data_IF_151721936977
#
_entry.id   IF_151721936977
#
_cell.length_a   1.000
_cell.length_b   1.000
_cell.length_c   1.000
_cell.angle_alpha   90.00
_cell.angle_beta   90.00
_cell.angle_gamma   90.00
#
_symmetry.space_group_name_H-M   'P 1'
#
loop_
_entity.id
_entity.type
_entity.pdbx_description
1 polymer ?
#
# COMPACT_ATOMS: atom_id res chain seq x y z
N UNK A 1 24.21 -0.44 5.97
CA UNK A 1 22.86 -0.28 7.13
C UNK A 1 21.62 0.37 6.55
N UNK A 2 22.00 1.87 6.28
CA UNK A 2 21.17 2.82 5.99
C UNK A 2 20.42 2.55 4.39
N UNK A 3 21.40 2.21 3.63
CA UNK A 3 21.08 2.14 2.27
C UNK A 3 20.62 0.57 2.24
N UNK A 4 20.91 -0.40 2.85
CA UNK A 4 20.20 -1.75 3.34
C UNK A 4 18.65 -1.55 3.98
N UNK A 5 18.34 -0.61 4.59
CA UNK A 5 17.22 -0.25 5.06
C UNK A 5 16.30 0.66 3.78
N UNK A 6 16.93 1.41 3.10
CA UNK A 6 16.07 2.02 1.97
C UNK A 6 15.44 1.12 0.80
N UNK A 7 16.81 0.29 0.27
CA UNK A 7 16.95 -1.12 0.16
C UNK A 7 15.62 -1.82 -0.65
N UNK A 8 15.05 -2.20 1.32
CA UNK A 8 14.38 -3.37 1.44
C UNK A 8 13.04 -2.74 1.58
N UNK A 9 13.12 -1.10 2.22
CA UNK A 9 11.23 -0.98 1.55
C UNK A 9 10.91 -0.47 0.86
N UNK A 10 12.18 -0.09 -0.44
CA UNK A 10 11.76 0.21 -1.44
C UNK A 10 11.27 -1.18 -2.52
N UNK A 11 12.13 -2.25 -2.35
CA UNK A 11 12.21 -3.72 -2.71
C UNK A 11 10.80 -3.94 -2.38
N UNK A 12 10.41 -3.62 -1.10
CA UNK A 12 9.03 -4.93 -0.87
C UNK A 12 7.76 -4.05 -1.25
N UNK A 13 8.28 -2.22 -1.00
CA UNK A 13 6.77 -1.65 -2.17
C UNK A 13 6.73 -2.34 -3.50
N UNK A 14 7.73 -2.38 -4.24
CA UNK A 14 7.57 -3.11 -5.57
C UNK A 14 7.03 -4.05 -6.01
N UNK A 15 7.39 -5.32 -4.96
CA UNK A 15 6.88 -6.23 -4.77
C UNK A 15 5.31 -6.42 -4.87
N UNK A 16 5.12 -5.80 -4.40
CA UNK A 16 3.73 -5.16 -2.97
C UNK A 16 2.70 -4.85 -4.66
N UNK A 17 3.36 -3.80 -5.16
CA UNK A 17 2.32 -3.13 -6.81
C UNK A 17 2.30 -4.23 -7.66
N UNK A 18 3.48 -5.17 -7.54
CA UNK A 18 4.26 -6.27 -8.75
C UNK A 18 2.82 -7.42 -8.57
N UNK A 19 2.69 -7.91 -7.69
CA UNK A 19 1.37 -8.39 -6.55
C UNK A 19 -0.10 -8.09 -7.06
N UNK A 20 0.09 -6.85 -6.59
CA UNK A 20 -1.53 -6.06 -6.78
C UNK A 20 -1.53 -6.15 -8.34
N UNK A 21 -0.71 -5.51 -9.31
CA UNK A 21 -1.31 -5.38 -10.88
C UNK A 21 -1.25 -6.92 -11.16
N UNK A 22 -0.50 -7.70 -11.13
CA UNK A 22 -0.77 -9.04 -11.49
C UNK A 22 -2.02 -9.78 -11.22
N UNK A 23 -2.20 -9.87 -9.78
CA UNK A 23 -3.31 -10.29 -9.46
C UNK A 23 -4.82 -9.51 -9.73
N UNK A 24 -4.77 -8.27 -9.89
CA UNK A 24 -5.95 -7.15 -10.63
C UNK A 24 -5.87 -7.92 -11.89
N UNK A 25 -4.59 -7.84 -12.93
CA UNK A 25 -5.25 -8.09 -13.95
C UNK A 25 -5.68 -9.12 -14.57
N UNK A 26 -5.20 -10.28 -13.55
CA UNK A 26 -6.18 -11.66 -13.84
C UNK A 26 -7.53 -11.41 -13.01
N UNK A 27 -7.53 -10.90 -12.27
CA UNK A 27 -8.84 -10.83 -11.36
C UNK A 27 -10.15 -9.73 -12.40
N UNK A 28 -9.75 -9.14 -13.03
CA UNK A 28 -10.40 -8.18 -13.69
C UNK A 28 -11.36 -9.38 -14.85
N UNK A 29 -10.85 -9.94 -15.43
CA UNK A 29 -11.13 -10.59 -16.65
C UNK A 29 -11.56 -12.43 -15.70
N UNK A 30 -11.18 -12.90 -15.00
CA UNK A 30 -11.18 -14.20 -13.66
C UNK A 30 -12.59 -14.24 -13.31
N UNK A 31 -13.21 -12.71 -12.80
CA UNK A 31 -14.12 -12.39 -12.11
C UNK A 31 -14.97 -11.29 -12.02
N UNK A 32 -16.00 -11.71 -13.28
CA UNK A 32 -17.00 -10.80 -13.72
C UNK A 32 -17.63 -10.11 -13.15
N UNK A 33 -18.47 -10.54 -11.74
CA UNK A 33 -19.49 -10.13 -10.85
C UNK A 33 -19.18 -8.48 -10.45
N UNK A 34 -19.81 -7.57 -10.58
CA UNK A 34 -19.29 -6.40 -10.02
C UNK A 34 -18.59 -5.73 -8.67
N UNK A 35 -18.76 -6.51 -7.73
CA UNK A 35 -18.12 -6.60 -6.49
C UNK A 35 -16.80 -7.01 -6.80
N UNK A 36 -16.46 -8.29 -7.37
CA UNK A 36 -15.33 -8.64 -7.53
C UNK A 36 -13.93 -7.53 -8.43
N UNK A 37 -14.95 -7.52 -9.94
CA UNK A 37 -14.09 -6.51 -10.24
C UNK A 37 -14.16 -4.95 -10.03
N UNK A 38 -14.92 -4.48 -9.28
CA UNK A 38 -14.57 -3.48 -8.39
C UNK A 38 -13.08 -3.17 -7.41
N UNK A 39 -12.91 -4.58 -6.12
CA UNK A 39 -12.17 -5.25 -6.15
C UNK A 39 -10.77 -4.96 -6.67
N UNK A 40 -11.04 -5.58 -7.98
CA UNK A 40 -9.67 -5.91 -8.66
C UNK A 40 -9.35 -4.63 -8.87
N UNK A 41 -10.31 -3.92 -10.03
CA UNK A 41 -9.85 -2.47 -10.21
C UNK A 41 -9.56 -1.39 -9.61
N UNK A 42 -9.57 -1.02 -8.01
CA UNK A 42 -8.82 -0.94 -7.07
C UNK A 42 -8.02 -1.19 -6.37
N UNK A 43 -7.06 -2.37 -6.45
CA UNK A 43 -6.75 -3.29 -5.99
C UNK A 43 -5.49 -2.68 -7.19
N UNK A 44 -5.45 -2.74 -8.14
CA UNK A 44 -5.16 -2.45 -9.59
C UNK A 44 -4.29 -0.88 -9.70
N UNK A 45 -5.12 -0.42 -9.00
CA UNK A 45 -5.22 1.07 -8.69
C UNK A 45 -4.11 1.47 -8.03
N UNK A 46 -3.92 0.80 -6.91
CA UNK A 46 -3.30 1.05 -5.42
C UNK A 46 -2.14 0.46 -5.89
N UNK A 47 -1.91 -0.61 -6.58
CA UNK A 47 -0.84 -1.31 -7.08
C UNK A 47 -0.01 0.27 -7.71
N UNK A 48 -0.26 0.24 -8.89
CA UNK A 48 0.01 1.41 -9.49
C UNK A 48 0.82 2.67 -8.90
N UNK A 49 -0.51 2.88 -7.78
CA UNK A 49 0.35 4.12 -7.28
C UNK A 49 1.63 3.74 -6.44
N UNK A 50 1.61 2.90 -5.76
CA UNK A 50 2.77 2.17 -4.55
C UNK A 50 4.10 1.62 -5.62
N UNK A 51 3.76 1.25 -6.87
CA UNK A 51 4.81 1.12 -8.32
C UNK A 51 5.67 2.34 -8.42
N UNK A 52 4.37 3.69 -8.56
CA UNK A 52 5.04 5.04 -8.64
C UNK A 52 5.70 5.81 -7.76
N UNK A 53 5.28 5.15 -6.31
CA UNK A 53 6.23 5.37 -5.49
C UNK A 53 7.43 4.75 -5.15
N UNK A 54 7.40 3.55 -5.46
CA UNK A 54 8.89 2.96 -5.62
C UNK A 54 9.66 3.30 -6.39
N UNK A 55 8.90 3.21 -7.54
CA UNK A 55 9.81 3.50 -9.09
C UNK A 55 10.58 4.95 -8.64
N UNK A 56 10.06 5.72 -7.93
CA UNK A 56 10.29 7.58 -7.97
C UNK A 56 11.69 6.92 -7.01
N UNK A 57 11.16 6.24 -5.35
CA UNK A 57 12.81 6.34 -4.20
C UNK A 57 13.50 5.78 -4.89
N UNK A 58 13.58 4.65 -6.38
CA UNK A 58 14.65 4.16 -6.87
C UNK A 58 15.40 5.42 -7.31
N UNK A 59 15.05 6.17 -8.28
CA UNK A 59 15.63 7.07 -8.98
C UNK A 59 15.89 8.02 -8.28
N UNK A 60 15.38 8.98 -7.26
CA UNK A 60 15.50 9.89 -6.29
C UNK A 60 17.09 9.92 -5.15
N UNK A 61 17.58 10.74 -4.46
CA UNK A 61 18.65 10.53 -3.91
C UNK A 61 18.40 9.48 -2.34
N UNK A 62 19.21 9.27 -2.08
CA UNK A 62 19.66 8.62 -1.16
C UNK A 62 18.73 9.47 0.51
N UNK A 63 17.69 8.35 1.05
CA UNK A 63 17.68 9.46 1.84
C UNK A 63 17.83 8.90 2.87
N UNK A 64 18.51 9.83 4.12
CA UNK A 64 18.52 9.59 5.32
C UNK A 64 17.49 8.88 6.61
N UNK A 65 18.10 8.86 7.45
CA UNK A 65 16.70 7.77 8.63
C UNK A 65 15.94 8.91 9.18
N UNK A 66 16.56 10.18 9.17
CA UNK A 66 15.98 11.14 9.87
C UNK A 66 14.69 11.60 8.45
N UNK A 67 15.21 11.73 7.21
CA UNK A 67 14.27 11.90 6.29
C UNK A 67 13.13 10.54 6.29
N UNK A 68 13.35 9.76 6.82
CA UNK A 68 12.44 8.26 6.59
C UNK A 68 11.23 8.50 7.68
N UNK A 69 12.31 8.24 8.74
CA UNK A 69 11.33 8.67 9.79
C UNK A 69 9.68 9.46 10.05
N UNK A 70 10.17 10.89 9.23
CA UNK A 70 8.59 11.45 9.55
C UNK A 70 7.55 11.36 8.06
N UNK A 71 8.29 10.76 7.27
CA UNK A 71 7.71 10.02 5.76
C UNK A 71 6.52 9.00 6.35
N UNK A 72 7.40 8.18 7.39
CA UNK A 72 7.02 6.72 7.56
C UNK A 72 5.75 6.59 8.20
N UNK A 73 5.74 7.62 9.01
CA UNK A 73 5.03 7.96 10.33
C UNK A 73 3.58 8.51 10.05
N UNK A 74 3.78 9.54 9.48
CA UNK A 74 2.98 10.16 8.11
C UNK A 74 1.85 9.09 7.82
N UNK A 75 2.51 8.21 6.60
CA UNK A 75 1.70 6.97 6.02
C UNK A 75 1.24 6.20 7.12
N UNK A 76 2.15 5.75 7.98
CA UNK A 76 1.10 4.61 9.03
C UNK A 76 -0.47 5.38 9.89
N UNK A 77 -0.04 7.03 10.03
CA UNK A 77 -1.33 7.83 9.89
C UNK A 77 -2.43 7.80 8.90
N UNK A 78 -2.18 7.51 7.52
CA UNK A 78 -2.91 7.91 6.39
C UNK A 78 -3.26 6.31 6.44
N UNK A 79 -2.75 4.98 6.42
CA UNK A 79 -2.84 3.77 6.41
C UNK A 79 -4.23 3.18 7.63
N UNK A 80 -4.15 4.16 8.97
CA UNK A 80 -5.29 3.93 9.53
C UNK A 80 -6.44 4.76 9.60
N UNK A 81 -6.11 6.10 8.40
CA UNK A 81 -7.48 6.68 8.11
C UNK A 81 -7.77 5.65 6.91
N UNK A 82 -7.04 5.25 5.95
CA UNK A 82 -7.68 4.22 5.07
C UNK A 82 -8.70 2.92 5.06
N UNK A 83 -7.99 2.21 6.32
CA UNK A 83 -8.81 1.50 6.79
C UNK A 83 -10.02 2.05 7.51
N UNK A 84 -10.01 2.47 8.30
CA UNK A 84 -11.49 2.92 8.45
C UNK A 84 -12.10 3.74 7.44
N UNK A 85 -12.11 4.56 6.45
CA UNK A 85 -13.04 4.40 5.30
C UNK A 85 -13.50 2.76 4.37
N UNK A 86 -12.14 2.26 4.26
CA UNK A 86 -12.63 0.48 3.88
C UNK A 86 -13.61 0.06 4.73
N UNK A 87 -13.99 0.73 5.73
CA UNK A 87 -15.05 0.00 6.83
C UNK A 87 -16.47 0.63 6.48
N UNK A 88 -16.37 1.86 6.55
CA UNK A 88 -17.20 2.33 5.57
C UNK A 88 -17.99 1.45 4.79
N UNK A 89 -17.21 1.81 3.63
CA UNK A 89 -17.31 1.52 2.21
C UNK A 89 -17.88 -0.36 2.04
N UNK A 90 -17.26 -0.84 3.58
CA UNK A 90 -17.79 -2.33 3.43
C UNK A 90 -19.37 -2.42 3.80
N UNK A 91 -19.80 -1.03 4.35
CA UNK A 91 -20.83 -1.13 5.37
C UNK A 91 -21.78 -0.75 4.30
N UNK A 92 -21.70 -0.08 3.29
CA UNK A 92 -22.94 -0.15 2.38
C UNK A 92 -23.41 -1.02 1.50
N UNK A 93 -24.58 -0.58 0.59
CA UNK A 93 -25.74 -1.88 -0.15
C UNK A 93 -24.86 -1.87 -1.20
N UNK A 94 -24.22 -0.86 -2.00
CA UNK A 94 -24.10 -1.12 -3.67
C UNK A 94 -22.38 -2.35 -3.55
N UNK A 95 -22.97 -2.99 -4.31
CA UNK A 95 -21.64 -4.27 -4.43
C UNK A 95 -20.33 -3.33 -4.87
N UNK A 96 -20.44 -2.42 -5.93
CA UNK A 96 -19.61 -1.38 -6.01
C UNK A 96 -18.53 -0.72 -5.31
N UNK A 97 -19.55 -0.49 -4.08
CA UNK A 97 -18.65 0.28 -2.92
C UNK A 97 -17.94 -0.80 -1.87
N UNK A 98 -18.49 -1.60 -2.15
CA UNK A 98 -18.13 -2.75 -0.69
C UNK A 98 -16.81 -3.86 -1.72
N UNK A 99 -16.71 -3.79 -2.70
CA UNK A 99 -15.54 -4.36 -3.43
C UNK A 99 -14.67 -2.90 -3.47
N UNK A 100 -14.91 -1.81 -3.61
CA UNK A 100 -13.78 -0.79 -3.10
C UNK A 100 -13.04 -0.93 -1.81
N UNK A 101 -14.33 -0.88 -1.15
CA UNK A 101 -14.08 -1.26 0.64
C UNK A 101 -13.22 -2.28 0.49
N UNK A 102 -13.10 -3.73 0.49
CA UNK A 102 -12.17 -4.58 0.74
C UNK A 102 -11.34 -4.36 0.13
N UNK A 103 -10.58 -4.00 -1.16
CA UNK A 103 -9.87 -3.46 -1.59
C UNK A 103 -8.74 -2.56 -0.84
N UNK A 104 -9.27 -1.40 -0.61
CA UNK A 104 -8.87 -0.82 0.06
C UNK A 104 -8.45 -0.73 1.40
N UNK A 105 -9.45 -1.82 2.00
CA UNK A 105 -9.50 -3.09 3.30
C UNK A 105 -7.60 -3.75 3.29
N UNK A 106 -7.55 -4.48 2.24
CA UNK A 106 -6.50 -5.28 2.05
C UNK A 106 -5.19 -4.84 1.57
N UNK A 107 -5.61 -3.81 1.34
CA UNK A 107 -3.88 -2.99 0.65
C UNK A 107 -3.42 -2.04 2.10
N UNK A 108 -4.71 -1.10 2.38
CA UNK A 108 -4.08 0.08 3.78
C UNK A 108 -3.74 -1.07 4.72
N UNK A 109 -4.58 -2.54 5.09
CA UNK A 109 -4.09 -3.24 6.23
C UNK A 109 -2.26 -3.76 5.77
N UNK A 110 -2.24 -4.34 5.13
CA UNK A 110 -1.04 -4.09 4.69
C UNK A 110 0.27 -3.28 4.47
N UNK A 111 0.14 -2.19 4.03
CA UNK A 111 0.50 -0.72 4.13
C UNK A 111 0.45 -0.27 5.48
N UNK A 112 -0.20 -0.54 6.43
CA UNK A 112 0.00 0.16 7.73
C UNK A 112 0.57 -1.12 8.74
N UNK A 113 0.63 -2.28 8.08
CA UNK A 113 1.61 -3.14 8.91
C UNK A 113 3.29 -2.92 8.33
N UNK A 114 3.46 -2.35 7.17
CA UNK A 114 4.50 -2.16 6.48
C UNK A 114 4.99 -0.92 6.93
N UNK A 115 4.47 0.19 6.52
CA UNK A 115 5.20 1.54 7.17
C UNK A 115 5.22 1.49 8.43
N UNK A 116 4.40 1.13 9.35
CA UNK A 116 4.30 1.13 10.60
C UNK A 116 5.96 0.08 11.64
N UNK A 117 5.87 -1.04 10.47
CA UNK A 117 7.08 -1.97 10.70
C UNK A 117 8.19 -1.16 10.23
N UNK A 118 8.37 -0.32 9.47
CA UNK A 118 9.57 0.52 8.93
C UNK A 118 9.96 1.93 9.85
N UNK A 119 8.66 2.07 9.80
CA UNK A 119 8.85 3.54 11.13
C UNK A 119 9.42 3.10 11.96
N UNK A 120 8.92 1.88 13.00
CA UNK A 120 9.78 1.19 14.24
C UNK A 120 11.37 1.46 13.77
N UNK A 121 11.69 0.44 13.28
CA UNK A 121 12.70 0.36 12.86
C UNK A 121 13.37 1.51 12.59
N UNK A 122 13.23 2.58 12.11
CA UNK A 122 14.22 3.98 11.56
C UNK A 122 14.22 4.33 12.88
N UNK A 123 12.91 4.33 13.49
CA UNK A 123 13.40 4.92 14.98
C UNK A 123 14.35 4.12 15.99
N UNK A 124 14.30 3.13 16.19
CA UNK A 124 15.11 2.06 17.40
C UNK A 124 16.66 2.22 16.48
N UNK A 125 16.37 2.79 15.31
CA UNK A 125 17.81 2.79 14.77
C UNK A 125 19.03 3.74 14.95
N UNK A 126 18.00 5.21 15.35
CA UNK A 126 18.95 6.34 15.49
C UNK A 126 18.78 6.72 16.71
N UNK A 127 17.96 6.19 18.19
CA UNK A 127 18.09 6.04 19.64
C UNK A 127 19.31 5.18 19.57
#
# INVERSE_FOLDING_TARGET
MMDDIRRQIVSGLLLWSLLSLGTATIGLYARPKEFWRSFWFMSGIWGLIDGGIGWVALLGDPQTLAGLIPVLKINTGLDVLYVVIAGVLLSRRKPILRGFGLAVLVQGAFLLAFDGYWWWRCATAMG
#
